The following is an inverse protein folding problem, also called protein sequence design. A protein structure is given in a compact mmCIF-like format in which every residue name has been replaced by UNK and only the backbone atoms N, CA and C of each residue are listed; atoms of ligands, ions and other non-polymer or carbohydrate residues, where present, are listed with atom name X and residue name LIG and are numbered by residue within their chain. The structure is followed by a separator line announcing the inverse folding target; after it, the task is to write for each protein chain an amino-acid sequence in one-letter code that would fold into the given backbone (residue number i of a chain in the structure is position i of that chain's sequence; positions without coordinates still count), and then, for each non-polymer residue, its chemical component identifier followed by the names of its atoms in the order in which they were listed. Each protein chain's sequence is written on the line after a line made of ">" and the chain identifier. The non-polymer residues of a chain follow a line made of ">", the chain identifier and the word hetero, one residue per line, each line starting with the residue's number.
data_IF_150091061519
#
_entry.id   IF_150091061519
#
_cell.length_a   1.000
_cell.length_b   1.000
_cell.length_c   1.000
_cell.angle_alpha   90.00
_cell.angle_beta   90.00
_cell.angle_gamma   90.00
#
_symmetry.space_group_name_H-M   'P 1'
#
loop_
_entity.id
_entity.type
_entity.pdbx_description
1 polymer ?
#
# COMPACT_ATOMS: atom_id res chain seq x y z
N UNK A 1 -25.40 -5.79 -28.69
CA UNK A 1 -25.36 -4.36 -27.90
C UNK A 1 -25.52 -4.66 -26.78
N UNK A 2 -24.59 -4.70 -25.76
CA UNK A 2 -24.30 -4.50 -24.59
C UNK A 2 -24.01 -3.29 -23.84
N UNK A 3 -25.63 -2.71 -23.03
CA UNK A 3 -24.62 -1.56 -22.34
C UNK A 3 -24.22 -2.09 -21.42
N UNK A 4 -22.71 -0.91 -21.89
CA UNK A 4 -21.86 -0.50 -20.95
C UNK A 4 -22.69 0.94 -20.51
N UNK A 5 -23.13 0.16 -18.68
CA UNK A 5 -23.90 1.15 -18.03
C UNK A 5 -22.78 1.73 -17.43
N UNK A 6 -22.69 3.44 -17.76
CA UNK A 6 -21.70 4.40 -17.18
C UNK A 6 -21.99 4.82 -15.79
N UNK A 7 -21.23 4.05 -14.97
CA UNK A 7 -21.21 4.03 -13.74
C UNK A 7 -21.08 5.96 -13.23
N UNK A 8 -22.30 6.14 -12.78
CA UNK A 8 -22.20 7.50 -12.05
C UNK A 8 -21.21 8.15 -11.30
N UNK A 9 -21.38 9.60 -11.03
CA UNK A 9 -20.31 10.03 -10.20
C UNK A 9 -20.35 9.28 -8.62
N UNK A 10 -21.44 9.44 -8.42
CA UNK A 10 -21.94 8.72 -6.57
C UNK A 10 -20.63 7.13 -6.56
N UNK A 11 -20.33 6.58 -7.79
CA UNK A 11 -19.84 5.41 -7.79
C UNK A 11 -18.77 5.09 -8.15
N UNK A 12 -18.00 6.16 -8.51
CA UNK A 12 -16.68 7.05 -8.67
C UNK A 12 -16.09 6.81 -7.20
N UNK A 13 -17.01 7.52 -6.04
CA UNK A 13 -16.47 7.99 -4.93
C UNK A 13 -16.49 7.21 -3.72
N UNK A 14 -17.24 6.02 -4.09
CA UNK A 14 -17.95 4.75 -3.34
C UNK A 14 -17.03 4.04 -3.52
N UNK A 15 -16.43 3.95 -4.84
CA UNK A 15 -15.61 3.22 -5.34
C UNK A 15 -13.88 3.49 -4.82
N UNK A 16 -13.19 4.70 -4.47
CA UNK A 16 -12.42 5.83 -3.91
C UNK A 16 -12.14 4.81 -2.67
N UNK A 17 -13.47 5.50 -1.38
CA UNK A 17 -13.39 4.78 -0.32
C UNK A 17 -13.40 3.76 0.04
N UNK A 18 -14.26 2.80 -0.81
CA UNK A 18 -14.06 1.73 -0.55
C UNK A 18 -12.24 0.81 -0.82
N UNK A 19 -11.72 1.67 -1.93
CA UNK A 19 -10.31 0.80 -2.35
C UNK A 19 -9.60 1.24 -1.36
N UNK A 20 -9.60 2.41 -0.35
CA UNK A 20 -8.44 3.08 0.29
C UNK A 20 -8.82 2.36 1.49
N UNK A 21 -10.07 2.05 2.21
CA UNK A 21 -10.47 1.31 3.47
C UNK A 21 -9.82 -0.32 3.03
N UNK A 22 -9.94 -1.02 1.60
CA UNK A 22 -9.44 -1.91 1.29
C UNK A 22 -8.33 -2.18 1.14
N UNK A 23 -7.52 -1.18 1.38
CA UNK A 23 -5.62 -1.30 1.11
C UNK A 23 -5.49 -1.13 2.56
N UNK A 24 -6.22 -0.63 3.32
CA UNK A 24 -5.59 -0.39 5.22
C UNK A 24 -5.52 -1.88 5.65
N UNK A 25 -7.01 -2.84 5.15
CA UNK A 25 -7.29 -3.90 5.68
C UNK A 25 -5.87 -4.65 5.39
N UNK A 26 -5.45 -5.16 3.93
CA UNK A 26 -5.04 -5.54 3.18
C UNK A 26 -3.52 -5.40 3.54
N UNK A 27 -3.05 -4.63 3.51
CA UNK A 27 -1.84 -3.88 4.37
C UNK A 27 -1.48 -4.05 5.34
N UNK A 28 -2.40 -3.48 6.62
CA UNK A 28 -2.52 -4.23 7.93
C UNK A 28 -2.67 -5.74 8.11
N UNK A 29 -3.11 -6.58 7.21
CA UNK A 29 -2.69 -8.01 7.18
C UNK A 29 -1.66 -8.82 6.94
N UNK A 30 -0.58 -7.58 6.45
CA UNK A 30 0.30 -8.47 5.67
C UNK A 30 1.50 -7.68 6.63
N UNK A 31 1.07 -6.61 7.67
CA UNK A 31 2.33 -6.24 8.70
C UNK A 31 2.21 -6.96 9.45
N UNK A 32 0.78 -7.42 9.83
CA UNK A 32 0.72 -8.67 11.07
C UNK A 32 1.48 -10.06 10.52
N UNK A 33 1.36 -10.34 9.10
CA UNK A 33 1.60 -11.58 8.84
C UNK A 33 2.95 -11.61 9.22
N UNK A 34 3.98 -10.63 8.37
CA UNK A 34 5.65 -10.44 8.03
C UNK A 34 6.05 -10.59 9.50
N UNK A 35 5.42 -9.70 10.45
CA UNK A 35 5.94 -8.96 11.90
C UNK A 35 5.71 -10.34 12.64
N UNK A 36 4.60 -11.25 12.64
CA UNK A 36 4.39 -12.73 13.34
C UNK A 36 5.34 -13.63 12.80
N UNK A 37 5.86 -13.94 11.16
CA UNK A 37 6.96 -14.34 11.26
C UNK A 37 8.57 -14.02 11.18
N UNK A 38 8.48 -12.96 12.27
CA UNK A 38 9.85 -12.36 12.37
C UNK A 38 10.87 -11.82 11.25
N UNK A 39 10.04 -11.63 9.93
CA UNK A 39 10.42 -11.09 8.47
C UNK A 39 11.21 -9.17 9.14
N UNK A 40 10.24 -8.89 9.70
CA UNK A 40 10.35 -7.25 10.37
C UNK A 40 9.56 -7.10 11.56
N UNK A 41 10.25 -5.78 11.87
CA UNK A 41 9.56 -5.55 13.10
C UNK A 41 9.40 -3.77 12.97
N UNK A 42 8.64 -2.96 14.06
CA UNK A 42 8.87 -1.56 14.17
C UNK A 42 9.21 -1.31 15.67
N UNK A 43 10.16 -1.06 15.90
CA UNK A 43 10.95 -0.74 17.08
C UNK A 43 10.13 0.57 17.66
N UNK A 44 9.87 1.44 16.91
CA UNK A 44 9.42 2.62 17.52
C UNK A 44 7.85 2.79 16.64
N UNK A 45 7.17 2.60 17.67
CA UNK A 45 5.57 2.87 17.34
C UNK A 45 4.64 3.17 18.24
N UNK A 46 3.93 3.52 18.25
CA UNK A 46 2.72 3.91 19.00
C UNK A 46 2.14 2.53 19.85
N UNK A 47 1.75 2.59 20.82
CA UNK A 47 1.04 1.98 21.93
C UNK A 47 1.88 0.12 21.26
N UNK A 48 3.16 0.35 21.72
CA UNK A 48 3.86 -0.83 21.82
C UNK A 48 3.42 -2.14 22.22
N UNK A 49 3.21 -1.58 23.70
CA UNK A 49 2.44 -2.93 24.38
C UNK A 49 1.09 -4.06 24.08
N UNK A 50 0.18 -3.05 23.28
CA UNK A 50 -0.86 -3.22 23.04
C UNK A 50 -0.91 -4.19 21.34
N UNK A 51 0.10 -3.37 20.33
CA UNK A 51 0.14 -3.39 18.88
C UNK A 51 1.39 -3.68 18.90
N UNK A 52 1.63 -5.34 17.68
CA UNK A 52 3.15 -5.05 17.38
C UNK A 52 3.51 -4.83 15.70
N UNK A 53 2.28 -4.15 14.95
CA UNK A 53 2.47 -3.26 14.33
C UNK A 53 2.73 -2.17 14.52
N UNK A 54 3.12 -1.00 13.56
CA UNK A 54 2.46 0.48 13.26
C UNK A 54 1.50 0.81 13.12
N UNK A 55 0.56 1.13 14.04
CA UNK A 55 -0.73 1.64 13.74
C UNK A 55 -1.36 2.84 13.51
N UNK A 56 0.02 4.04 13.23
CA UNK A 56 -0.03 5.14 12.93
C UNK A 56 0.61 4.89 11.36
N UNK A 57 0.94 4.07 10.84
CA UNK A 57 1.40 3.78 9.54
C UNK A 57 -0.32 3.46 8.70
N UNK A 58 -0.91 1.96 9.16
CA UNK A 58 -2.17 1.88 8.80
C UNK A 58 -2.92 2.83 9.20
N UNK A 59 -3.23 3.86 10.13
CA UNK A 59 -4.25 4.69 10.15
C UNK A 59 -4.67 5.96 9.51
N UNK A 60 -2.80 6.77 9.35
CA UNK A 60 -2.97 7.68 8.75
C UNK A 60 -2.03 7.71 7.64
N UNK A 61 -0.54 6.66 7.45
CA UNK A 61 -0.28 7.01 5.79
C UNK A 61 -0.29 6.35 5.29
N UNK A 62 -0.97 4.88 5.20
CA UNK A 62 -1.31 4.26 4.22
C UNK A 62 -2.78 4.85 3.68
N UNK A 63 -3.73 5.25 4.05
CA UNK A 63 -4.50 5.53 3.44
C UNK A 63 -4.39 7.07 2.78
N UNK A 64 -3.83 7.73 3.39
CA UNK A 64 -3.01 8.95 2.46
C UNK A 64 -2.69 8.61 1.70
N UNK A 65 -1.49 7.82 1.70
CA UNK A 65 -0.51 7.78 0.60
C UNK A 65 -1.39 6.61 -0.78
N UNK A 66 -2.90 5.57 -0.50
CA UNK A 66 -3.43 5.32 -1.15
C UNK A 66 -4.43 6.18 -1.90
N UNK A 67 -4.58 7.02 -0.98
CA UNK A 67 -5.79 8.10 -1.71
C UNK A 67 -4.64 8.87 -3.08
N UNK A 68 -3.30 9.14 -2.42
CA UNK A 68 -2.74 9.82 -3.59
C UNK A 68 -2.41 9.64 -4.86
N UNK A 69 -1.99 7.73 -4.73
CA UNK A 69 -1.79 6.95 -5.56
C UNK A 69 -2.77 6.92 -6.95
N UNK A 70 -4.01 6.82 -6.01
CA UNK A 70 -5.44 6.76 -6.95
C UNK A 70 -5.72 7.68 -7.28
N UNK A 71 -5.79 9.17 -6.87
CA UNK A 71 -5.93 10.62 -7.21
C UNK A 71 -5.05 10.58 -9.09
N UNK A 72 -3.46 10.21 -8.30
CA UNK A 72 -2.35 10.19 -9.78
C UNK A 72 -2.93 9.05 -11.04
N UNK A 73 -2.72 8.06 -10.38
CA UNK A 73 -3.19 6.60 -11.21
C UNK A 73 -4.10 6.74 -11.99
N UNK A 74 -5.41 7.52 -11.65
CA UNK A 74 -6.48 7.53 -12.83
C UNK A 74 -6.46 8.43 -13.52
N UNK A 75 -5.12 9.57 -13.53
CA UNK A 75 -5.28 10.13 -15.02
C UNK A 75 -3.66 9.60 -15.40
N UNK A 76 -3.64 9.00 -15.37
CA UNK A 76 -2.42 8.24 -16.06
C UNK A 76 -2.72 7.03 -17.25
N UNK A 77 -2.27 6.93 -18.04
CA UNK A 77 -2.07 5.74 -19.42
C UNK A 77 -1.99 4.66 -18.25
N UNK A 78 -2.22 3.35 -19.24
CA UNK A 78 -2.15 2.28 -18.92
C UNK A 78 -0.27 2.12 -19.04
N UNK A 79 0.64 2.56 -19.53
CA UNK A 79 1.90 2.55 -19.33
C UNK A 79 2.74 3.44 -18.66
N UNK A 80 2.36 4.81 -18.03
CA UNK A 80 2.83 5.82 -17.57
C UNK A 80 2.45 5.20 -16.28
N UNK A 81 1.06 4.44 -15.82
CA UNK A 81 0.66 4.01 -14.74
C UNK A 81 1.80 2.90 -14.35
N UNK A 82 2.04 1.93 -15.21
CA UNK A 82 2.82 0.59 -15.09
C UNK A 82 4.63 1.23 -14.43
N UNK A 83 4.76 2.43 -15.20
CA UNK A 83 5.82 3.01 -14.84
C UNK A 83 5.70 3.57 -13.05
N UNK A 84 4.99 4.31 -13.62
CA UNK A 84 4.61 5.38 -12.04
C UNK A 84 4.66 4.16 -11.06
N UNK A 85 4.18 2.46 -10.73
CA UNK A 85 4.28 1.89 -9.89
C UNK A 85 5.41 1.16 -9.78
N UNK A 86 6.62 1.32 -10.85
CA UNK A 86 7.82 0.89 -10.51
C UNK A 86 8.39 1.97 -9.93
N UNK A 87 8.28 3.25 -9.93
CA UNK A 87 8.96 4.33 -9.51
C UNK A 87 8.61 4.42 -8.23
N UNK A 88 7.17 3.93 -7.45
CA UNK A 88 6.67 3.62 -6.34
C UNK A 88 7.40 2.96 -5.47
N UNK A 89 7.76 1.57 -6.06
CA UNK A 89 8.43 0.66 -5.45
C UNK A 89 9.83 0.57 -5.51
N UNK A 90 10.33 1.10 -6.01
CA UNK A 90 11.87 1.91 -5.95
C UNK A 90 11.78 2.67 -4.91
N UNK A 91 11.09 3.83 -4.60
CA UNK A 91 11.07 4.82 -3.51
C UNK A 91 10.67 3.88 -2.36
N UNK A 92 9.88 3.67 -2.23
CA UNK A 92 9.15 2.49 -0.79
C UNK A 92 10.19 1.64 -0.48
N UNK A 93 11.14 0.88 -1.17
CA UNK A 93 12.40 0.18 -1.14
C UNK A 93 13.65 0.99 -0.33
N UNK A 94 13.87 2.11 -0.77
CA UNK A 94 14.73 3.30 -0.20
C UNK A 94 14.09 3.52 0.70
N UNK A 95 12.82 4.09 1.29
CA UNK A 95 12.25 4.03 2.15
C UNK A 95 12.77 3.58 3.54
N UNK A 96 12.06 2.10 3.26
CA UNK A 96 12.52 1.33 4.23
C UNK A 96 13.94 1.31 4.94
N UNK A 97 14.54 0.96 4.13
CA UNK A 97 16.18 1.47 4.13
C UNK A 97 16.47 2.35 4.94
N UNK A 98 15.89 3.72 4.48
CA UNK A 98 16.25 5.05 5.38
C UNK A 98 15.26 5.01 6.89
N UNK A 99 14.24 4.04 6.86
CA UNK A 99 13.17 4.25 8.23
C UNK A 99 14.13 3.03 9.25
N UNK A 100 14.86 2.43 8.28
CA UNK A 100 15.82 1.11 9.14
C UNK A 100 17.17 1.70 9.62
N UNK A 101 17.67 3.05 9.25
CA UNK A 101 18.89 3.70 9.33
C UNK A 101 18.36 4.54 10.35
N UNK A 102 16.97 4.66 11.22
CA UNK A 102 16.57 5.45 11.82
C UNK A 102 15.94 4.84 12.91
N UNK A 103 15.89 3.69 12.92
CA UNK A 103 15.33 2.49 14.02
C UNK A 103 13.68 2.64 13.94
N UNK A 104 12.89 3.03 12.97
CA UNK A 104 11.54 2.95 13.02
C UNK A 104 11.25 1.87 11.97
N UNK A 105 12.42 1.23 11.38
CA UNK A 105 12.17 -0.53 11.74
C UNK A 105 13.15 -1.27 10.97
N UNK A 106 12.78 -2.83 11.08
CA UNK A 106 13.98 -3.34 11.62
C UNK A 106 14.08 -4.64 10.78
N UNK A 107 14.62 -4.56 9.64
CA UNK A 107 14.21 -6.18 8.84
C UNK A 107 14.99 -7.49 9.74
N UNK A 108 14.89 -8.53 9.53
CA UNK A 108 15.79 -9.89 10.04
C UNK A 108 16.62 -10.00 8.81
N UNK A 109 17.67 -10.15 9.09
CA UNK A 109 19.16 -10.79 7.98
C UNK A 109 18.63 -11.94 6.97
N UNK A 110 17.23 -12.34 7.20
CA UNK A 110 16.91 -13.57 6.48
C UNK A 110 15.99 -12.82 5.10
N UNK A 111 15.79 -10.94 5.41
CA UNK A 111 14.90 -10.42 4.83
C UNK A 111 15.71 -10.22 3.18
N UNK A 112 15.53 -10.26 1.93
CA UNK A 112 16.08 -10.11 0.77
C UNK A 112 14.91 -8.21 0.25
N UNK A 113 16.11 -7.75 0.72
CA UNK A 113 15.38 -6.09 -0.12
C UNK A 113 14.61 -6.16 -1.12
N UNK A 114 15.01 -6.88 -2.55
CA UNK A 114 14.14 -7.43 -3.38
C UNK A 114 12.71 -7.76 -2.92
N UNK A 115 11.89 -7.87 -1.83
CA UNK A 115 10.57 -8.74 -1.64
C UNK A 115 9.55 -7.15 -1.15
N UNK A 116 10.62 -6.15 -0.94
CA UNK A 116 9.63 -4.79 -0.45
C UNK A 116 9.66 -4.30 -1.66
N UNK A 117 10.65 -4.36 -2.70
CA UNK A 117 9.78 -3.88 -4.07
C UNK A 117 9.32 -4.53 -4.58
N UNK A 118 9.16 -5.97 -4.97
CA UNK A 118 8.18 -6.61 -5.88
C UNK A 118 6.77 -6.28 -4.62
N UNK A 119 6.75 -6.50 -3.24
CA UNK A 119 5.72 -6.45 -2.97
C UNK A 119 4.56 -4.87 -2.98
N UNK A 120 5.69 -3.89 -2.91
CA UNK A 120 4.87 -2.56 -3.07
C UNK A 120 4.07 -2.67 -4.31
N UNK A 121 4.84 -3.05 -5.64
CA UNK A 121 4.19 -2.85 -6.33
C UNK A 121 3.12 -3.91 -6.92
N UNK A 122 3.26 -5.50 -6.31
CA UNK A 122 1.77 -6.27 -6.28
C UNK A 122 0.67 -5.69 -5.41
N UNK A 123 1.05 -4.90 -4.59
CA UNK A 123 0.25 -4.43 -3.66
C UNK A 123 -0.72 -2.96 -4.45
N UNK A 124 0.47 -2.53 -5.13
CA UNK A 124 0.11 -1.02 -5.93
C UNK A 124 -0.92 -1.51 -7.10
N UNK A 125 -0.86 -3.04 -8.17
CA UNK A 125 -1.22 -3.09 -8.74
C UNK A 125 -2.57 -4.25 -8.43
N UNK A 126 -2.81 -4.55 -7.37
CA UNK A 126 -3.98 -5.14 -6.55
C UNK A 126 -4.52 -3.77 -6.61
N UNK A 127 -4.45 -3.32 -5.75
CA UNK A 127 -5.19 -1.66 -5.29
C UNK A 127 -5.74 -1.42 -6.17
N UNK A 128 -4.78 -0.63 -7.51
CA UNK A 128 -5.54 -0.53 -8.66
C UNK A 128 -6.65 -1.17 -9.65
N UNK A 129 -6.68 -2.89 -9.33
CA UNK A 129 -7.21 -3.65 -10.03
C UNK A 129 -8.87 -3.56 -9.04
N UNK A 130 -8.47 -3.47 -7.79
CA UNK A 130 -10.23 -3.38 -6.99
C UNK A 130 -10.65 -2.08 -7.39
N UNK A 131 -9.89 -0.85 -7.41
CA UNK A 131 -10.81 0.16 -7.65
C UNK A 131 -11.31 0.23 -9.16
N UNK A 132 -10.57 -0.40 -10.03
CA UNK A 132 -11.05 -0.23 -11.42
C UNK A 132 -12.34 -1.32 -11.73
N UNK A 133 -12.54 -2.37 -10.23
CA UNK A 133 -13.40 -3.36 -10.75
C UNK A 133 -14.56 -2.86 -10.11
N UNK A 134 -14.29 -1.78 -9.42
CA UNK A 134 -15.37 -1.20 -8.33
C UNK A 134 -16.11 0.16 -8.99
N UNK A 135 -15.57 0.84 -9.95
CA UNK A 135 -15.24 1.65 -10.89
C UNK A 135 -16.60 1.47 -12.08
#
# INVERSE_FOLDING_TARGET
>A
MFFSEKKGPKNNRLAFVVTIIFSCFIGTYLDFLFVSKEMYAFPVRPFPTIFTINIAFTLLILPGFTALFLQIAKRLSTFLRILFIIVIGICASISEQFAENLGLFAHNEDWHHSYSFFGYMIFMLLIWKIYRWLQ
#
